data_IF_972630177319
#
_entry.id   IF_972630177319
#
_cell.length_a   1.000
_cell.length_b   1.000
_cell.length_c   1.000
_cell.angle_alpha   90.00
_cell.angle_beta   90.00
_cell.angle_gamma   90.00
#
_symmetry.space_group_name_H-M   'P 1'
#
loop_
_entity.id
_entity.type
_entity.pdbx_description
1 polymer ?
#
# COMPACT_ATOMS: atom_id res chain seq x y z
N UNK A 1 -17.85 1.90 -12.61
CA UNK A 1 -17.21 3.38 -12.77
C UNK A 1 -16.59 4.03 -11.38
N UNK A 2 -17.25 4.01 -10.32
CA UNK A 2 -16.54 4.72 -9.25
C UNK A 2 -15.20 3.97 -8.83
N UNK A 3 -14.79 2.73 -8.65
CA UNK A 3 -13.48 2.47 -8.23
C UNK A 3 -12.17 2.87 -8.66
N UNK A 4 -12.16 2.72 -10.17
CA UNK A 4 -11.47 3.43 -11.20
C UNK A 4 -11.37 5.00 -11.19
N UNK A 5 -12.67 5.43 -11.04
CA UNK A 5 -12.52 7.19 -10.92
C UNK A 5 -11.61 7.27 -9.76
N UNK A 6 -11.92 6.66 -8.97
CA UNK A 6 -11.20 6.87 -7.46
C UNK A 6 -9.61 6.86 -7.51
N UNK A 7 -9.15 5.94 -7.83
CA UNK A 7 -7.67 5.79 -8.27
C UNK A 7 -7.21 6.74 -9.19
N UNK A 8 -7.88 7.26 -10.04
CA UNK A 8 -6.91 8.39 -11.02
C UNK A 8 -7.77 9.45 -10.23
N UNK A 9 -8.53 9.89 -9.37
CA UNK A 9 -8.82 11.05 -8.71
C UNK A 9 -7.34 11.19 -7.37
N UNK A 10 -7.17 9.85 -6.63
CA UNK A 10 -6.59 9.72 -5.76
C UNK A 10 -5.10 10.20 -6.77
N UNK A 11 -4.85 10.05 -7.42
CA UNK A 11 -3.42 9.83 -7.86
C UNK A 11 -3.12 10.87 -8.29
N UNK A 12 -4.23 12.34 -9.15
CA UNK A 12 -4.41 13.51 -9.49
C UNK A 12 -4.02 14.63 -8.02
N UNK A 13 -4.48 14.02 -6.87
CA UNK A 13 -4.53 14.92 -5.85
C UNK A 13 -3.17 14.42 -5.24
N UNK A 14 -3.04 13.03 -4.97
CA UNK A 14 -1.97 12.35 -4.77
C UNK A 14 -0.64 13.10 -5.39
N UNK A 15 -0.52 13.90 -6.41
CA UNK A 15 0.64 14.31 -7.48
C UNK A 15 0.99 15.88 -6.19
N UNK A 16 0.11 16.75 -5.99
CA UNK A 16 0.64 17.61 -5.17
C UNK A 16 1.29 18.03 -4.62
N UNK A 17 1.74 16.66 -3.40
CA UNK A 17 3.14 17.29 -2.91
C UNK A 17 4.33 17.17 -3.94
N UNK A 18 4.43 16.41 -4.64
CA UNK A 18 5.61 16.69 -5.64
C UNK A 18 5.34 17.43 -6.83
N UNK A 19 4.37 18.74 -7.15
CA UNK A 19 4.09 19.72 -7.63
C UNK A 19 4.50 20.68 -6.20
N UNK A 20 3.71 20.94 -5.62
CA UNK A 20 4.34 21.95 -5.01
C UNK A 20 5.80 22.01 -4.24
N UNK A 21 6.62 20.84 -4.10
CA UNK A 21 7.65 21.15 -3.66
C UNK A 21 8.59 21.38 -5.15
N UNK A 22 8.30 21.48 -6.38
CA UNK A 22 9.19 21.17 -7.46
C UNK A 22 9.81 20.12 -7.47
N UNK A 23 9.31 18.72 -7.09
CA UNK A 23 10.11 17.38 -7.13
C UNK A 23 10.50 17.32 -8.76
N UNK A 24 9.37 17.07 -9.56
CA UNK A 24 9.39 17.00 -10.91
C UNK A 24 9.05 18.47 -12.01
N UNK A 25 9.43 18.38 -13.30
CA UNK A 25 10.02 19.60 -14.40
C UNK A 25 8.18 19.47 -15.01
N UNK A 26 7.37 18.31 -14.89
CA UNK A 26 6.04 18.01 -15.12
C UNK A 26 5.70 16.74 -14.28
N UNK A 27 3.59 17.93 -14.20
CA UNK A 27 2.99 17.26 -13.36
C UNK A 27 2.55 16.00 -14.09
N UNK A 28 2.75 15.28 -15.22
CA UNK A 28 2.89 14.18 -15.64
C UNK A 28 4.00 13.31 -14.71
N UNK A 29 4.87 13.64 -14.85
CA UNK A 29 5.93 12.96 -13.92
C UNK A 29 5.27 12.64 -12.66
N UNK A 30 4.69 13.89 -11.59
CA UNK A 30 3.93 13.81 -10.37
C UNK A 30 3.25 13.11 -10.17
N UNK A 31 2.52 12.78 -11.40
CA UNK A 31 1.27 11.75 -11.46
C UNK A 31 1.54 10.29 -12.05
N UNK A 32 2.48 9.88 -12.75
CA UNK A 32 2.78 8.85 -12.81
C UNK A 32 3.68 8.36 -11.87
N UNK A 33 4.21 9.15 -10.79
CA UNK A 33 4.87 8.61 -9.65
C UNK A 33 3.83 8.26 -8.57
N UNK A 34 2.84 8.91 -8.36
CA UNK A 34 2.02 9.10 -7.61
C UNK A 34 1.57 7.73 -8.15
N UNK A 35 0.76 7.51 -9.31
CA UNK A 35 -0.16 6.46 -10.08
C UNK A 35 0.39 5.17 -9.37
N UNK A 36 2.17 4.88 -9.43
CA UNK A 36 2.96 3.94 -8.98
C UNK A 36 3.19 3.84 -7.84
N UNK A 37 3.04 5.09 -7.08
CA UNK A 37 2.54 4.82 -6.00
C UNK A 37 1.53 3.85 -5.06
N UNK A 38 -0.07 4.70 -5.46
CA UNK A 38 -1.27 4.21 -5.02
C UNK A 38 -0.86 2.36 -5.51
N UNK A 39 -0.51 2.33 -6.85
CA UNK A 39 -0.95 1.37 -7.39
C UNK A 39 -0.11 0.07 -7.02
N UNK A 40 0.92 0.43 -6.11
CA UNK A 40 2.13 -0.60 -5.62
C UNK A 40 2.83 -0.74 -6.67
N UNK A 41 3.29 -0.11 -7.73
CA UNK A 41 3.75 -0.65 -8.91
C UNK A 41 5.15 -0.68 -8.42
N UNK A 42 5.93 0.46 -8.06
CA UNK A 42 7.37 0.72 -7.23
C UNK A 42 7.92 1.62 -8.86
N UNK A 43 7.35 1.47 -10.02
CA UNK A 43 8.07 1.94 -11.25
C UNK A 43 8.74 3.51 -10.68
N UNK A 44 9.44 4.32 -10.54
CA UNK A 44 10.02 5.46 -10.60
C UNK A 44 10.58 6.26 -11.44
N UNK A 45 10.00 7.37 -11.64
CA UNK A 45 11.19 8.73 -13.24
C UNK A 45 11.57 9.63 -11.78
N UNK A 46 11.79 9.84 -11.09
CA UNK A 46 12.62 10.18 -10.26
C UNK A 46 13.84 9.92 -10.70
N UNK A 47 14.76 10.41 -11.21
CA UNK A 47 16.54 10.04 -11.00
C UNK A 47 17.47 10.42 -9.99
N UNK A 48 17.08 11.44 -9.21
CA UNK A 48 18.24 11.05 -7.70
C UNK A 48 17.11 11.37 -6.71
N UNK A 49 17.14 10.01 -5.95
CA UNK A 49 16.22 9.76 -5.12
C UNK A 49 16.51 10.28 -3.45
N UNK A 50 17.75 9.94 -3.48
CA UNK A 50 18.53 10.76 -2.04
C UNK A 50 18.52 11.80 -2.02
N UNK A 51 18.51 13.10 -3.16
CA UNK A 51 18.82 14.46 -3.24
C UNK A 51 17.52 14.80 -2.43
N UNK A 52 16.24 13.82 -2.82
CA UNK A 52 14.68 14.52 -2.05
C UNK A 52 14.94 15.07 -0.87
N UNK A 53 13.94 15.65 -0.66
CA UNK A 53 13.76 16.22 1.37
C UNK A 53 13.34 14.84 1.92
N UNK A 54 13.06 14.32 3.22
CA UNK A 54 12.95 13.41 3.93
C UNK A 54 11.40 13.04 3.69
N UNK A 55 10.43 14.21 3.30
CA UNK A 55 9.24 14.42 3.52
C UNK A 55 8.18 13.99 2.27
N UNK A 56 9.44 14.20 1.11
CA UNK A 56 9.19 13.98 -0.22
C UNK A 56 9.34 12.11 -0.46
N UNK A 57 10.35 11.58 0.08
CA UNK A 57 10.45 10.13 0.59
C UNK A 57 9.65 9.84 1.22
N UNK A 58 9.58 10.28 2.18
CA UNK A 58 8.04 9.20 3.46
C UNK A 58 6.59 9.60 2.08
N UNK A 59 6.42 10.55 1.59
CA UNK A 59 5.27 10.73 0.79
C UNK A 59 5.04 9.50 -0.36
N UNK A 60 6.27 9.31 -0.79
CA UNK A 60 6.60 8.43 -2.01
C UNK A 60 5.61 6.56 -1.45
N UNK A 61 6.75 6.38 -0.03
CA UNK A 61 6.46 5.19 0.23
C UNK A 61 5.32 5.24 1.17
N UNK A 62 4.47 5.89 1.69
CA UNK A 62 2.72 6.20 2.32
C UNK A 62 2.25 6.20 1.06
N UNK A 63 2.16 6.28 0.26
CA UNK A 63 1.58 6.42 -1.63
C UNK A 63 0.84 4.32 -1.65
N UNK A 64 1.92 4.19 -1.31
CA UNK A 64 2.16 2.64 -1.44
C UNK A 64 1.72 1.87 -0.21
N UNK A 65 1.68 2.65 0.76
CA UNK A 65 1.37 1.77 1.97
C UNK A 65 -0.27 1.54 2.36
N UNK A 66 -0.94 2.86 1.44
CA UNK A 66 -2.22 3.66 1.64
C UNK A 66 -2.63 2.77 0.22
N UNK A 67 -1.94 2.54 -0.64
CA UNK A 67 -2.52 2.08 -1.97
C UNK A 67 -2.55 0.20 -1.77
N UNK A 68 -2.05 -0.50 -0.60
CA UNK A 68 -1.81 -1.62 -0.43
C UNK A 68 -3.11 -2.02 0.52
N UNK A 69 -3.37 -1.10 1.51
CA UNK A 69 -4.96 -0.97 2.43
C UNK A 69 -6.26 -0.63 1.24
N UNK A 70 -5.42 0.24 0.54
CA UNK A 70 -7.01 0.17 -0.65
C UNK A 70 -7.32 -0.89 -1.32
N UNK A 71 -6.45 -1.79 -1.89
CA UNK A 71 -6.56 -3.24 -2.42
C UNK A 71 -7.18 -4.20 -1.68
N UNK A 72 -6.26 -3.66 -0.20
CA UNK A 72 -6.90 -4.95 0.75
C UNK A 72 -8.67 -4.55 0.89
N UNK A 73 -8.72 -3.25 1.38
CA UNK A 73 -10.15 -3.00 1.43
C UNK A 73 -11.24 -3.03 0.60
N UNK A 74 -11.02 -3.18 -1.15
CA UNK A 74 -11.64 -2.97 -2.28
C UNK A 74 -11.79 -4.80 -2.56
N UNK A 75 -10.91 -5.52 -1.59
CA UNK A 75 -10.91 -7.12 -1.65
C UNK A 75 -12.15 -7.37 -1.03
N UNK A 76 -12.13 -7.06 0.18
CA UNK A 76 -13.28 -7.20 1.54
C UNK A 76 -14.38 -6.31 1.16
N UNK A 77 -14.52 -5.71 0.07
CA UNK A 77 -15.72 -4.87 -0.16
C UNK A 77 -16.50 -5.89 -1.39
N UNK A 78 -15.78 -6.29 -2.58
CA UNK A 78 -16.21 -7.19 -3.40
C UNK A 78 -16.34 -8.91 -3.47
N UNK A 79 -15.54 -9.17 -1.96
CA UNK A 79 -15.42 -10.69 -1.71
C UNK A 79 -16.92 -11.43 -1.75
N UNK A 80 -18.52 -10.41 -1.10
CA UNK A 80 -19.70 -10.64 -0.99
C UNK A 80 -20.03 -11.05 -2.48
N UNK A 81 -19.47 -10.44 -3.82
CA UNK A 81 -19.80 -10.87 -5.04
C UNK A 81 -19.67 -12.19 -5.58
N UNK A 82 -18.35 -12.60 -5.14
CA UNK A 82 -17.98 -13.98 -5.71
C UNK A 82 -18.14 -14.60 -4.56
N UNK A 83 -18.79 -14.87 -3.69
CA UNK A 83 -19.37 -15.96 -2.83
C UNK A 83 -21.02 -16.15 -3.27
N UNK A 84 -21.23 -15.18 -3.70
CA UNK A 84 -22.85 -15.66 -4.12
C UNK A 84 -23.33 -16.58 -4.52
N UNK A 85 -22.47 -17.02 -5.51
CA UNK A 85 -22.60 -18.88 -6.56
C UNK A 85 -22.58 -19.66 -5.17
N UNK A 86 -21.68 -19.76 -4.36
CA UNK A 86 -21.47 -20.89 -3.33
C UNK A 86 -22.80 -20.53 -1.62
N UNK A 87 -23.32 -19.10 -1.65
CA UNK A 87 -24.14 -18.65 -0.86
C UNK A 87 -25.39 -19.32 -1.20
N UNK A 88 -25.92 -19.22 -3.10
CA UNK A 88 -26.96 -19.93 -3.40
C UNK A 88 -26.78 -20.62 -3.44
N UNK A 89 -26.04 -22.19 -3.16
CA UNK A 89 -25.98 -23.43 -2.96
C UNK A 89 -26.33 -23.74 -1.88
N UNK A 90 -25.76 -23.24 -0.75
CA UNK A 90 -26.14 -23.17 1.13
C UNK A 90 -27.77 -22.67 1.11
N UNK A 91 -28.12 -21.54 0.35
CA UNK A 91 -29.42 -21.17 0.70
C UNK A 91 -30.58 -22.61 0.38
N UNK A 92 -30.25 -22.96 -1.03
CA UNK A 92 -30.88 -23.67 -1.32
C UNK A 92 -31.10 -25.46 -0.55
N UNK A 93 -30.43 -25.81 0.10
CA UNK A 93 -30.25 -26.36 1.82
C UNK A 93 -30.68 -26.19 2.74
N UNK A 94 -31.03 -24.63 3.05
CA UNK A 94 -31.56 -24.80 4.40
C UNK A 94 -32.13 -23.30 4.44
N UNK A 95 -33.68 -23.20 4.89
CA UNK A 95 -34.81 -21.83 4.78
C UNK A 95 -34.45 -21.36 6.06
N UNK A 96 -33.92 -20.19 6.10
CA UNK A 96 -34.01 -18.92 7.07
C UNK A 96 -33.20 -17.77 6.91
N UNK A 97 -33.79 -17.05 7.51
CA UNK A 97 -33.12 -15.26 7.68
C UNK A 97 -31.50 -15.43 7.87
N UNK A 98 -30.80 -15.29 6.42
CA UNK A 98 -29.00 -15.23 6.17
C UNK A 98 -28.95 -14.12 6.24
N UNK A 99 -29.11 -13.16 6.09
CA UNK A 99 -28.71 -11.84 5.07
C UNK A 99 -27.80 -10.90 5.93
N UNK A 100 -28.32 -11.12 7.01
CA UNK A 100 -27.74 -9.75 8.33
C UNK A 100 -26.72 -10.82 8.92
N UNK A 101 -26.72 -12.15 9.31
CA UNK A 101 -25.19 -12.84 9.58
C UNK A 101 -24.18 -12.66 8.74
N UNK A 102 -24.53 -12.50 7.07
CA UNK A 102 -23.23 -12.28 6.39
C UNK A 102 -22.44 -11.15 6.45
N UNK A 103 -23.39 -9.94 6.33
CA UNK A 103 -22.69 -8.52 6.49
C UNK A 103 -21.94 -8.24 7.95
N UNK A 104 -22.52 -8.66 8.81
CA UNK A 104 -21.63 -8.08 10.37
C UNK A 104 -20.22 -8.96 9.94
N UNK A 105 -20.19 -10.39 9.48
CA UNK A 105 -18.82 -10.98 9.19
C UNK A 105 -17.71 -10.10 8.71
N UNK A 106 -18.31 -9.67 7.24
CA UNK A 106 -17.46 -9.01 6.41
C UNK A 106 -16.54 -7.36 7.05
N UNK A 107 -17.46 -7.33 8.14
CA UNK A 107 -16.96 -5.60 8.34
C UNK A 107 -16.21 -6.22 9.56
N UNK A 108 -16.17 -7.49 10.45
CA UNK A 108 -15.03 -7.79 11.19
C UNK A 108 -14.27 -8.07 10.54
N UNK A 109 -13.76 -9.13 9.37
CA UNK A 109 -13.08 -9.24 8.32
C UNK A 109 -12.49 -8.29 7.71
N UNK A 110 -12.77 -7.08 7.77
CA UNK A 110 -11.45 -5.96 7.39
C UNK A 110 -11.12 -5.17 8.66
N UNK A 111 -12.09 -5.13 9.66
CA UNK A 111 -10.96 -4.77 10.81
C UNK A 111 -9.86 -5.47 11.29
N UNK A 112 -9.96 -7.16 11.16
CA UNK A 112 -9.26 -8.06 11.35
C UNK A 112 -7.95 -7.85 10.11
N UNK A 113 -8.30 -7.81 8.84
CA UNK A 113 -6.98 -7.35 7.68
C UNK A 113 -6.63 -6.17 8.12
N UNK A 114 -6.82 -4.61 8.71
CA UNK A 114 -6.57 -4.04 8.93
C UNK A 114 -5.39 -3.88 9.84
N UNK A 115 -6.54 -4.74 11.58
CA UNK A 115 -4.96 -4.87 12.34
C UNK A 115 -3.58 -5.67 11.98
N UNK A 116 -3.93 -6.47 11.29
CA UNK A 116 -3.13 -7.67 10.43
C UNK A 116 -1.90 -6.61 9.85
N UNK A 117 -2.17 -5.62 8.91
CA UNK A 117 -1.68 -4.95 8.06
C UNK A 117 -0.80 -3.87 8.76
N UNK A 118 -1.32 -3.20 9.48
CA UNK A 118 -0.74 -2.43 10.74
C UNK A 118 0.53 -3.09 11.99
N UNK A 119 0.02 -4.42 12.41
CA UNK A 119 0.61 -4.87 13.17
C UNK A 119 2.23 -5.16 12.47
N UNK A 120 2.21 -6.20 11.23
CA UNK A 120 3.06 -6.53 10.31
C UNK A 120 3.81 -5.48 9.96
N UNK A 121 3.43 -4.19 9.56
CA UNK A 121 4.07 -3.19 9.32
C UNK A 121 4.81 -2.48 10.59
N UNK A 122 4.25 -2.44 11.89
CA UNK A 122 5.31 -2.05 12.78
C UNK A 122 5.95 -3.43 13.44
N UNK A 123 5.78 -4.83 13.33
CA UNK A 123 6.97 -5.94 13.47
C UNK A 123 8.19 -6.11 12.48
N UNK A 124 7.95 -5.47 11.17
CA UNK A 124 8.99 -5.37 10.15
C UNK A 124 9.23 -3.79 10.47
N UNK A 125 9.13 -2.73 10.73
CA UNK A 125 10.05 -1.97 11.25
C UNK A 125 10.69 -2.26 12.47
N UNK A 126 10.23 -2.62 13.22
CA UNK A 126 11.29 -2.73 14.18
C UNK A 126 12.11 -4.16 13.97
N UNK A 127 11.98 -4.82 13.09
CA UNK A 127 12.97 -5.74 12.65
C UNK A 127 14.68 -5.54 11.49
N UNK A 128 13.56 -4.14 11.09
CA UNK A 128 14.47 -3.45 10.20
C UNK A 128 15.23 -2.61 11.10
N UNK A 129 14.64 -2.14 12.02
CA UNK A 129 15.71 -1.11 12.65
C UNK A 129 16.76 -1.39 13.94
N UNK A 130 16.53 -2.85 14.18
CA UNK A 130 17.38 -3.68 15.01
C UNK A 130 18.46 -4.44 13.82
N UNK A 131 18.04 -4.50 12.80
CA UNK A 131 19.09 -4.35 11.90
C UNK A 131 19.94 -3.68 11.23
N UNK A 132 19.87 -2.58 11.83
CA UNK A 132 21.04 -1.51 11.89
C UNK A 132 20.43 -0.80 10.95
N UNK A 133 18.86 -0.82 9.96
CA UNK A 133 18.44 0.18 9.39
C UNK A 133 18.92 1.54 9.57
N UNK A 134 19.03 2.89 8.86
CA UNK A 134 18.72 4.17 9.54
C UNK A 134 16.91 4.28 10.01
N UNK A 135 16.59 4.55 11.19
CA UNK A 135 15.11 4.73 11.52
C UNK A 135 14.39 5.39 10.42
N UNK A 136 14.62 6.25 9.66
CA UNK A 136 14.21 6.68 8.57
C UNK A 136 13.73 5.95 7.47
N UNK A 137 14.83 5.56 6.71
CA UNK A 137 14.75 4.33 6.05
C UNK A 137 13.72 2.90 6.46
N UNK A 138 14.33 3.02 7.55
CA UNK A 138 13.41 1.65 8.06
C UNK A 138 11.49 1.75 8.30
N UNK A 139 11.59 2.96 8.26
CA UNK A 139 10.15 3.45 8.37
C UNK A 139 9.87 3.40 6.43
N UNK A 140 10.64 4.04 6.23
CA UNK A 140 10.29 4.33 4.48
C UNK A 140 10.39 3.01 3.82
N UNK A 141 11.00 2.24 3.67
CA UNK A 141 11.04 0.63 3.65
C UNK A 141 9.82 -0.25 3.89
N UNK A 142 9.67 -0.35 5.47
CA UNK A 142 8.04 -0.90 5.89
C UNK A 142 7.21 -0.36 5.27
N UNK A 143 6.85 1.20 4.73
CA UNK A 143 5.51 1.22 4.34
C UNK A 143 5.57 1.11 2.65
N UNK A 144 6.77 0.58 2.22
CA UNK A 144 6.48 0.27 1.02
C UNK A 144 6.73 -1.78 1.06
N UNK A 145 7.57 -2.25 1.64
CA UNK A 145 7.67 -3.76 1.69
C UNK A 145 6.27 -4.58 2.05
N UNK A 146 5.68 -3.88 3.01
CA UNK A 146 4.11 -4.10 3.36
C UNK A 146 2.74 -4.39 2.08
N UNK A 147 2.85 -3.38 1.41
CA UNK A 147 1.83 -3.32 0.27
C UNK A 147 2.49 -4.19 -1.05
N UNK A 148 3.53 -4.86 -0.92
CA UNK A 148 4.83 -5.49 -1.83
C UNK A 148 4.83 -4.11 -3.19
N UNK A 149 5.24 -2.73 -2.73
CA UNK A 149 5.28 -2.31 -3.43
C UNK A 149 6.96 -1.70 -4.44
N UNK A 150 7.97 -1.54 -3.20
CA UNK A 150 9.53 -1.87 -3.39
C UNK A 150 9.91 -0.11 -3.77
N UNK A 151 9.43 1.07 -4.07
CA UNK A 151 10.09 2.53 -3.17
C UNK A 151 10.85 2.11 -2.15
N UNK A 152 12.15 2.73 -2.52
CA UNK A 152 13.09 2.99 -1.56
C UNK A 152 13.39 4.46 -1.10
N UNK A 153 14.44 4.94 -0.17
CA UNK A 153 14.98 6.31 0.18
C UNK A 153 16.05 6.33 -0.82
N UNK A 154 16.72 5.12 -1.56
CA UNK A 154 17.89 4.95 -1.89
C UNK A 154 17.79 4.40 -3.20
N UNK A 155 18.57 5.03 -4.51
CA UNK A 155 18.74 4.45 -5.89
C UNK A 155 19.11 3.24 -6.09
N UNK A 156 19.96 2.40 -5.12
CA UNK A 156 20.43 1.27 -5.05
C UNK A 156 18.98 0.19 -4.53
N UNK A 157 17.85 0.51 -3.89
CA UNK A 157 16.84 -0.32 -3.54
C UNK A 157 17.54 -0.49 -2.02
N UNK A 158 17.25 -2.06 -1.77
CA UNK A 158 17.85 -2.74 -0.72
C UNK A 158 19.32 -3.14 -1.06
N UNK A 159 19.78 -2.80 -2.07
CA UNK A 159 21.46 -3.10 -2.10
C UNK A 159 22.17 -2.18 -1.32
N UNK A 160 21.88 -1.49 -1.45
CA UNK A 160 22.14 0.17 -0.29
C UNK A 160 22.86 -0.18 1.13
N UNK A 161 22.19 -1.24 1.65
CA UNK A 161 22.42 -1.81 2.84
C UNK A 161 23.40 -2.76 3.18
N UNK A 162 23.91 -3.61 2.15
CA UNK A 162 24.48 -4.52 2.18
C UNK A 162 24.79 -5.46 2.77
N UNK A 163 23.58 -5.76 3.62
CA UNK A 163 22.97 -6.73 5.10
C UNK A 163 22.37 -7.82 4.29
N UNK A 164 22.07 -9.08 4.33
CA UNK A 164 21.65 -10.53 4.50
C UNK A 164 20.75 -10.47 5.64
N UNK A 165 20.96 -9.62 6.81
CA UNK A 165 19.79 -9.58 7.34
C UNK A 165 18.44 -9.14 7.46
N UNK A 166 18.76 -7.82 6.31
CA UNK A 166 17.80 -6.71 6.04
C UNK A 166 17.34 -7.29 4.21
N UNK A 167 18.35 -7.95 3.76
CA UNK A 167 17.51 -9.16 2.87
C UNK A 167 16.69 -10.13 3.50
N UNK A 168 17.19 -10.58 4.49
CA UNK A 168 16.34 -11.87 4.91
C UNK A 168 15.16 -11.65 5.37
N UNK A 169 14.81 -9.85 6.14
CA UNK A 169 13.50 -9.98 6.43
C UNK A 169 12.44 -8.97 5.38
N UNK A 170 13.22 -8.24 4.32
CA UNK A 170 11.98 -8.00 3.53
C UNK A 170 12.19 -8.97 2.30
#
# INVERSE_FOLDING_TARGET
MLVAGGWILASAFGALPYELAGTFQSYLDAYFETMSGFTTTGATVLASIESQSHGILLWRSLTQWLGGMGIITLFVALFPIFGIGAAHLVEAEMPGPQAERLTARFRDTAKALWLLYLGFSVLEFISLWVARMPVFDALAVTLSTMPTGGFTPTSLSIGAYNSPFVEGII
#
